data_IF_876090540734
#
_entry.id   IF_876090540734
#
_cell.length_a   1.000
_cell.length_b   1.000
_cell.length_c   1.000
_cell.angle_alpha   90.00
_cell.angle_beta   90.00
_cell.angle_gamma   90.00
#
_symmetry.space_group_name_H-M   'P 1'
#
loop_
_entity.id
_entity.type
_entity.pdbx_description
1 polymer ?
#
# COMPACT_ATOMS: atom_id res chain seq x y z
N UNK A 1 -5.23 -13.68 10.90
CA UNK A 1 -5.70 -13.20 9.81
C UNK A 1 -4.07 -12.98 9.11
N UNK A 2 -4.07 -13.72 8.17
CA UNK A 2 -3.08 -14.25 7.41
C UNK A 2 -2.25 -13.02 6.79
N UNK A 3 -0.95 -13.84 7.12
CA UNK A 3 -0.14 -12.37 7.01
C UNK A 3 0.37 -12.13 4.91
N UNK A 4 -0.07 -10.91 4.68
CA UNK A 4 0.13 -10.69 3.68
C UNK A 4 1.36 -11.29 2.56
N UNK A 5 2.21 -11.91 3.28
CA UNK A 5 3.12 -12.07 2.06
C UNK A 5 2.95 -13.65 2.22
N UNK A 6 2.30 -14.10 2.84
CA UNK A 6 1.77 -15.65 2.81
C UNK A 6 0.35 -15.72 1.55
N UNK A 7 0.19 -14.79 1.50
CA UNK A 7 -1.51 -14.41 0.65
C UNK A 7 -0.68 -14.64 -0.83
N UNK A 8 0.20 -13.40 -0.64
CA UNK A 8 1.31 -13.28 -2.08
C UNK A 8 1.68 -14.56 -2.66
N UNK A 9 2.57 -15.25 -2.05
CA UNK A 9 3.56 -16.67 -2.48
C UNK A 9 2.00 -17.67 -2.59
N UNK A 10 0.59 -17.83 -1.81
CA UNK A 10 -0.07 -18.27 -2.50
C UNK A 10 -0.81 -17.92 -3.71
N UNK A 11 -1.29 -16.99 -3.83
CA UNK A 11 -1.70 -16.29 -4.62
C UNK A 11 -0.69 -16.63 -6.22
N UNK A 12 0.29 -15.67 -5.93
CA UNK A 12 1.63 -16.25 -6.93
C UNK A 12 1.54 -18.17 -7.55
N UNK A 13 1.72 -18.78 -6.97
CA UNK A 13 1.80 -19.88 -6.56
C UNK A 13 0.58 -20.45 -7.60
N UNK A 14 -0.80 -19.83 -7.46
CA UNK A 14 -2.05 -20.21 -8.28
C UNK A 14 -2.18 -19.67 -9.71
N UNK A 15 -0.87 -18.71 -10.23
CA UNK A 15 -0.82 -18.32 -11.26
C UNK A 15 -1.64 -17.13 -11.25
N UNK A 16 -2.10 -16.16 -10.32
CA UNK A 16 -2.35 -15.23 -10.62
C UNK A 16 -0.96 -13.89 -10.73
N UNK A 17 -1.46 -12.90 -11.26
CA UNK A 17 -0.52 -11.80 -11.42
C UNK A 17 -0.78 -10.96 -9.59
N UNK A 18 0.51 -10.22 -9.30
CA UNK A 18 0.83 -9.75 -8.20
C UNK A 18 1.33 -8.79 -7.79
N UNK A 19 1.32 -7.74 -6.96
CA UNK A 19 2.17 -6.69 -6.41
C UNK A 19 2.04 -6.83 -5.10
N UNK A 20 3.08 -6.65 -4.40
CA UNK A 20 3.24 -6.17 -2.96
C UNK A 20 3.58 -4.69 -2.93
N UNK A 21 2.89 -4.00 -2.02
CA UNK A 21 2.92 -3.10 -1.58
C UNK A 21 3.59 -2.72 -0.66
N UNK A 22 4.74 -2.13 0.02
CA UNK A 22 5.38 -1.77 1.38
C UNK A 22 5.22 -0.73 1.27
N UNK A 23 4.94 -0.41 2.98
CA UNK A 23 5.48 0.62 3.83
C UNK A 23 7.48 0.60 4.16
N UNK A 24 8.09 1.60 3.58
CA UNK A 24 9.23 1.85 2.87
C UNK A 24 9.92 2.78 4.29
N UNK A 25 9.17 3.43 4.21
CA UNK A 25 8.97 4.92 5.54
C UNK A 25 8.40 5.50 6.10
N UNK A 26 8.50 5.93 7.06
CA UNK A 26 7.04 7.17 8.06
C UNK A 26 7.79 8.41 8.48
N UNK A 27 6.80 9.66 8.53
CA UNK A 27 6.93 10.52 9.04
C UNK A 27 6.01 10.94 10.07
N UNK A 28 6.55 11.18 11.06
CA UNK A 28 5.40 11.61 11.53
C UNK A 28 4.16 11.15 12.79
N UNK A 29 2.75 11.36 12.60
CA UNK A 29 1.93 10.20 13.49
C UNK A 29 1.29 9.48 12.09
N UNK A 30 2.58 8.57 11.46
CA UNK A 30 1.80 7.64 10.19
C UNK A 30 0.78 6.75 10.74
N UNK A 31 -0.42 6.07 10.12
CA UNK A 31 -0.78 5.35 10.88
C UNK A 31 -0.67 3.72 10.55
N UNK A 32 0.56 3.37 9.91
CA UNK A 32 1.19 2.54 9.54
C UNK A 32 2.79 2.54 10.15
N UNK A 33 3.54 1.57 10.45
CA UNK A 33 4.49 1.52 10.58
C UNK A 33 5.18 0.25 9.35
N UNK A 34 6.38 1.33 9.07
CA UNK A 34 7.11 0.97 8.07
C UNK A 34 7.77 -1.15 8.05
N UNK A 35 7.26 -1.75 6.98
CA UNK A 35 7.23 -2.86 7.02
C UNK A 35 5.57 -3.97 6.77
N UNK A 36 4.60 -2.65 6.61
CA UNK A 36 3.25 -3.18 6.60
C UNK A 36 2.82 -3.48 4.70
N UNK A 37 1.95 -4.65 4.75
CA UNK A 37 2.20 -4.73 3.57
C UNK A 37 0.89 -4.65 3.07
N UNK A 38 0.68 -4.80 2.09
CA UNK A 38 -0.75 -4.88 1.49
C UNK A 38 -0.16 -5.99 -0.21
N UNK A 39 -0.63 -6.95 -0.28
CA UNK A 39 -1.25 -7.90 -1.73
C UNK A 39 -1.93 -6.92 -2.78
N UNK A 40 -1.82 -7.31 -3.53
CA UNK A 40 -2.92 -6.80 -4.66
C UNK A 40 -2.60 -7.66 -6.14
N UNK A 41 -3.82 -8.26 -6.64
CA UNK A 41 -3.47 -9.06 -8.03
C UNK A 41 -4.38 -8.27 -8.67
N UNK A 42 -3.91 -8.78 -9.92
CA UNK A 42 -4.37 -7.79 -11.25
C UNK A 42 -6.01 -7.43 -11.44
N UNK A 43 -6.61 -8.09 -10.65
CA UNK A 43 -8.23 -7.76 -10.60
C UNK A 43 -8.49 -6.70 -9.62
N UNK A 44 -7.48 -6.48 -9.32
CA UNK A 44 -7.82 -4.77 -7.37
C UNK A 44 -7.99 -5.57 -6.27
N UNK A 45 -8.24 -6.96 -6.23
CA UNK A 45 -8.73 -7.89 -5.15
C UNK A 45 -7.40 -7.45 -4.45
N UNK A 46 -7.42 -7.31 -3.00
CA UNK A 46 -6.38 -7.00 -2.09
C UNK A 46 -6.10 -7.44 -0.13
N UNK A 47 -5.53 -7.88 -0.16
CA UNK A 47 -5.26 -8.35 1.87
C UNK A 47 -4.08 -7.67 2.43
N UNK A 48 -4.55 -7.05 3.53
CA UNK A 48 -3.66 -6.19 4.40
C UNK A 48 -3.56 -4.65 4.77
N UNK A 49 -2.86 -3.86 4.65
CA UNK A 49 -3.09 -2.47 4.62
C UNK A 49 -1.88 -1.36 4.97
N UNK A 50 -1.64 -0.54 4.51
CA UNK A 50 -0.37 0.08 4.60
C UNK A 50 -0.92 1.62 5.05
N UNK A 51 -1.99 1.91 5.38
CA UNK A 51 -2.82 3.01 6.20
C UNK A 51 -3.92 2.99 6.86
N UNK A 52 -4.51 2.06 6.77
CA UNK A 52 -5.77 1.37 7.65
C UNK A 52 -6.98 2.00 6.79
N UNK A 53 -7.17 2.51 5.49
CA UNK A 53 -8.58 2.46 4.80
C UNK A 53 -8.21 3.74 4.10
N UNK A 54 -7.68 4.84 3.93
CA UNK A 54 -7.25 6.20 3.31
C UNK A 54 -6.62 6.11 2.30
N UNK A 55 -6.29 5.51 1.84
CA UNK A 55 -5.17 5.50 0.57
C UNK A 55 -4.80 4.25 -0.20
N UNK A 56 -5.50 2.81 0.94
CA UNK A 56 -5.34 1.84 -0.24
C UNK A 56 -5.90 1.26 -1.05
N UNK A 57 -6.83 2.35 -1.91
CA UNK A 57 -7.47 2.68 -3.14
C UNK A 57 -6.67 2.99 -3.90
N UNK A 58 -5.63 4.27 -3.63
CA UNK A 58 -4.69 4.78 -4.79
C UNK A 58 -3.93 3.90 -4.60
N UNK A 59 -3.27 3.07 -3.47
CA UNK A 59 -2.05 1.75 -3.73
C UNK A 59 -2.70 0.79 -4.75
N UNK A 60 -3.83 0.21 -4.65
CA UNK A 60 -4.52 -0.38 -5.66
C UNK A 60 -4.29 -0.41 -7.25
N UNK A 61 -4.44 1.08 -7.34
CA UNK A 61 -4.62 1.62 -8.71
C UNK A 61 -3.43 1.67 -9.27
N UNK A 62 -2.07 1.79 -8.88
CA UNK A 62 -1.28 1.70 -8.99
C UNK A 62 -0.67 0.78 -8.97
N UNK A 63 -1.04 0.11 -8.25
CA UNK A 63 -0.30 -1.76 -8.30
C UNK A 63 -1.20 -2.44 -9.44
N UNK A 64 -1.88 -2.27 -10.13
CA UNK A 64 -2.31 -2.98 -11.38
C UNK A 64 -1.44 -1.85 -12.56
N UNK A 65 -0.90 -1.38 -12.43
CA UNK A 65 -0.51 -0.58 -13.38
C UNK A 65 1.23 -1.14 -12.87
N UNK A 66 1.36 -1.11 -11.99
CA UNK A 66 3.06 -1.98 -11.86
C UNK A 66 2.73 -3.67 -12.51
N UNK A 67 1.65 -4.44 -11.98
CA UNK A 67 1.58 -5.66 -12.59
C UNK A 67 1.22 -5.71 -13.88
N UNK A 68 0.81 -4.93 -14.82
CA UNK A 68 0.52 -4.65 -16.31
C UNK A 68 2.55 -4.72 -16.89
N UNK A 69 2.89 -3.47 -16.37
CA UNK A 69 4.00 -2.77 -16.95
C UNK A 69 5.42 -3.71 -16.13
N UNK A 70 5.73 -4.16 -15.34
CA UNK A 70 6.18 -5.59 -14.48
C UNK A 70 7.17 -4.26 -13.66
N UNK A 71 6.97 -2.93 -13.32
CA UNK A 71 7.83 -2.00 -13.47
C UNK A 71 6.94 -1.29 -11.98
N UNK A 72 8.02 -1.55 -10.95
CA UNK A 72 8.13 -0.87 -9.66
C UNK A 72 7.83 0.84 -9.47
N UNK A 73 7.00 1.08 -8.47
CA UNK A 73 7.61 2.77 -8.03
C UNK A 73 7.14 2.51 -6.67
N UNK A 74 7.49 4.10 -6.67
CA UNK A 74 7.77 4.45 -5.30
C UNK A 74 6.32 5.85 -5.04
N UNK A 75 5.50 5.30 -4.22
CA UNK A 75 4.70 6.26 -4.12
C UNK A 75 4.41 7.23 -2.48
N UNK A 76 3.94 7.82 -2.65
CA UNK A 76 4.41 9.43 -1.16
C UNK A 76 2.61 9.57 -0.81
N UNK A 77 2.40 9.75 0.19
CA UNK A 77 1.03 9.90 0.78
C UNK A 77 1.39 10.57 2.04
N UNK A 78 0.66 12.13 1.83
CA UNK A 78 0.18 12.32 3.42
C UNK A 78 -0.67 12.30 3.58
N UNK A 79 -0.79 11.93 5.04
CA UNK A 79 -2.77 12.12 6.18
C UNK A 79 -2.53 13.77 6.69
N UNK A 80 -3.09 14.95 5.81
CA UNK A 80 -3.64 15.73 6.40
C UNK A 80 -4.87 15.36 6.25
N UNK A 81 -5.65 14.94 7.34
CA UNK A 81 -6.83 14.89 7.27
C UNK A 81 -8.30 15.92 6.61
N UNK A 82 -8.96 15.72 5.77
CA UNK A 82 -9.62 15.66 4.89
C UNK A 82 -10.99 16.81 6.22
N UNK A 83 -10.49 16.96 7.37
CA UNK A 83 -11.16 17.55 8.01
C UNK A 83 -10.60 18.25 9.12
N UNK A 84 -8.90 18.88 8.93
CA UNK A 84 -8.33 19.39 9.79
C UNK A 84 -7.46 20.83 9.80
N UNK A 85 -8.73 21.71 9.19
CA UNK A 85 -8.04 22.96 8.22
C UNK A 85 -8.68 24.18 9.36
N UNK A 86 -9.77 24.21 10.11
CA UNK A 86 -9.72 25.04 11.04
C UNK A 86 -9.27 25.40 12.36
N UNK A 87 -8.17 24.27 12.96
CA UNK A 87 -7.98 24.10 14.26
C UNK A 87 -6.37 24.03 14.27
N UNK A 88 -5.47 24.49 13.86
CA UNK A 88 -4.02 24.04 13.78
C UNK A 88 -3.91 23.37 14.81
N UNK A 89 -4.13 21.96 14.22
CA UNK A 89 -3.66 20.12 15.12
C UNK A 89 -3.65 19.69 13.78
N UNK A 90 -2.48 19.15 13.21
CA UNK A 90 -1.36 18.29 12.41
C UNK A 90 -1.30 16.99 12.41
N UNK A 91 -2.58 16.09 12.76
CA UNK A 91 -1.77 14.61 12.78
C UNK A 91 -1.01 14.23 11.68
N UNK A 92 -0.03 15.38 10.71
CA UNK A 92 0.69 15.22 9.88
C UNK A 92 1.85 14.14 10.03
N UNK A 93 0.71 13.26 9.46
CA UNK A 93 1.81 11.80 9.08
C UNK A 93 2.37 11.82 7.49
N UNK A 94 3.25 11.23 7.10
CA UNK A 94 3.63 11.04 5.91
C UNK A 94 4.04 9.37 6.10
N UNK A 95 3.45 8.76 4.54
CA UNK A 95 4.58 7.39 4.29
C UNK A 95 4.39 7.27 2.85
N UNK A 96 5.61 6.94 2.74
CA UNK A 96 6.26 6.12 1.26
C UNK A 96 6.16 4.84 1.58
N UNK A 97 5.28 4.58 0.32
CA UNK A 97 4.76 2.68 -0.30
C UNK A 97 5.70 2.43 -1.21
N UNK A 98 6.27 1.19 -1.59
CA UNK A 98 7.01 0.72 -2.69
C UNK A 98 6.31 -0.29 -2.89
N UNK A 99 5.98 -0.18 -4.61
CA UNK A 99 5.13 -1.34 -5.05
C UNK A 99 5.90 -2.25 -5.85
N UNK A 100 5.59 -3.54 -5.92
CA UNK A 100 6.97 -4.38 -7.19
C UNK A 100 5.96 -5.55 -7.31
N UNK A 101 6.07 -5.63 -8.53
CA UNK A 101 5.44 -7.44 -8.88
C UNK A 101 6.19 -8.29 -8.39
N UNK A 102 5.25 -9.21 -7.84
CA UNK A 102 6.24 -10.52 -7.20
C UNK A 102 5.90 -11.31 -8.60
N UNK A 103 7.02 -12.08 -8.45
CA UNK A 103 7.43 -13.28 -9.81
C UNK A 103 8.11 -14.65 -9.05
#
# INVERSE_FOLDING_TARGET
MDDPLTIAEAWSSEGRKVALATVVDTWGSAPRPVGSHLVIDEEGRFEGSVSGGCVEGAVVAEAVDVIETGKPQMLEFGVADETAWEVGLSCGGTIRVFVEPVR
#
